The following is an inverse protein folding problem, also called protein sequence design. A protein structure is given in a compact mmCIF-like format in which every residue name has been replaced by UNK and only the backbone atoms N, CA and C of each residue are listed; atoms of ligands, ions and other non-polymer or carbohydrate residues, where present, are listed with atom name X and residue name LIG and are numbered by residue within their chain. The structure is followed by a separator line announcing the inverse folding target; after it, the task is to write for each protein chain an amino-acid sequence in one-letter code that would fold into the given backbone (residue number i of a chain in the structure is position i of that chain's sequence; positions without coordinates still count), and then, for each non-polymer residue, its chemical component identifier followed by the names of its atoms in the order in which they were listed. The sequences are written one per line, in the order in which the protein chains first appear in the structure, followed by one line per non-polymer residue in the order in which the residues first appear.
data_IF_943016583788
#
_entry.id   IF_943016583788
#
_cell.length_a   1.000
_cell.length_b   1.000
_cell.length_c   1.000
_cell.angle_alpha   90.00
_cell.angle_beta   90.00
_cell.angle_gamma   90.00
#
_symmetry.space_group_name_H-M   'P 1'
#
loop_
_entity.id
_entity.type
_entity.pdbx_description
1 polymer ?
#
# COMPACT_ATOMS: atom_id res chain seq x y z
N UNK A 1 -1.28 13.82 -1.36
CA UNK A 1 -1.86 13.06 -1.84
C UNK A 1 -3.48 13.81 -1.96
N UNK A 2 -4.02 13.23 -3.02
CA UNK A 2 -5.42 14.11 -3.40
C UNK A 2 -6.59 13.30 -2.55
N UNK A 3 -7.50 13.19 -2.30
CA UNK A 3 -8.90 12.92 -2.00
C UNK A 3 -8.74 11.32 -2.57
N UNK A 4 -8.75 11.05 -3.85
CA UNK A 4 -9.39 9.82 -4.44
C UNK A 4 -8.31 8.92 -4.27
N UNK A 5 -7.04 9.49 -3.92
CA UNK A 5 -5.66 8.87 -3.91
C UNK A 5 -5.61 8.47 -2.41
N UNK A 6 -6.49 9.00 -1.59
CA UNK A 6 -6.35 8.08 -0.06
C UNK A 6 -7.02 7.62 -0.18
N UNK A 7 -8.81 7.66 -0.95
CA UNK A 7 -9.74 6.32 -0.58
C UNK A 7 -9.06 5.42 -1.36
N UNK A 8 -8.64 4.96 -2.76
CA UNK A 8 -7.91 4.24 -3.17
C UNK A 8 -6.92 3.58 -2.45
N UNK A 9 -6.34 4.57 -1.77
CA UNK A 9 -4.80 3.49 -0.64
C UNK A 9 -5.55 2.78 0.93
N UNK A 10 -6.48 3.31 0.98
CA UNK A 10 -7.96 2.94 2.47
C UNK A 10 -8.36 1.20 1.62
N UNK A 11 -9.05 1.64 0.33
CA UNK A 11 -9.83 0.34 -0.35
C UNK A 11 -8.43 -0.86 -0.58
N UNK A 12 -7.34 -0.29 -1.34
CA UNK A 12 -6.31 -1.05 -1.06
C UNK A 12 -5.74 -1.98 -0.02
N UNK A 13 -5.71 -1.29 0.96
CA UNK A 13 -5.45 -2.09 2.36
C UNK A 13 -6.79 -2.86 3.00
N UNK A 14 -8.09 -2.43 3.01
CA UNK A 14 -9.02 -3.20 3.08
C UNK A 14 -9.09 -4.21 1.94
N UNK A 15 -8.61 -4.42 0.96
CA UNK A 15 -9.05 -5.61 -0.06
C UNK A 15 -7.52 -6.47 0.33
N UNK A 16 -6.62 -6.02 0.72
CA UNK A 16 -5.32 -6.74 1.22
C UNK A 16 -5.75 -7.68 2.64
N UNK A 17 -6.41 -6.78 3.69
CA UNK A 17 -7.06 -7.77 4.79
C UNK A 17 -8.11 -8.46 4.56
N UNK A 18 -9.06 -7.95 4.20
CA UNK A 18 -10.13 -8.93 3.65
C UNK A 18 -9.68 -10.24 2.75
N UNK A 19 -9.03 -9.86 1.79
CA UNK A 19 -8.19 -11.42 0.96
C UNK A 19 -7.52 -11.97 1.74
N UNK A 20 -6.78 -11.51 2.43
CA UNK A 20 -6.28 -12.48 3.46
C UNK A 20 -6.98 -13.40 4.63
N UNK A 21 -8.04 -12.64 5.16
CA UNK A 21 -8.98 -13.31 6.23
C UNK A 21 -10.22 -14.25 5.32
N UNK A 22 -10.45 -13.96 3.83
CA UNK A 22 -10.90 -15.13 3.32
C UNK A 22 -10.26 -16.01 2.94
N UNK A 23 -8.99 -16.09 2.81
CA UNK A 23 -8.42 -17.33 2.66
C UNK A 23 -8.19 -18.15 4.09
N UNK A 24 -7.77 -17.22 4.99
CA UNK A 24 -7.61 -17.80 6.46
C UNK A 24 -9.48 -18.76 7.03
N UNK A 25 -10.51 -18.31 6.61
CA UNK A 25 -11.67 -18.71 6.51
C UNK A 25 -11.88 -19.76 5.74
N UNK A 26 -11.47 -19.89 4.50
CA UNK A 26 -11.98 -20.87 3.76
C UNK A 26 -11.02 -21.49 3.06
N UNK A 27 -10.53 -22.22 3.68
CA UNK A 27 -9.16 -23.61 3.10
C UNK A 27 -9.17 -24.12 2.21
N UNK A 28 -10.62 -24.49 1.28
CA UNK A 28 -11.00 -24.64 0.58
C UNK A 28 -10.82 -24.21 -0.79
N UNK A 29 -10.41 -23.05 -0.71
CA UNK A 29 -10.12 -22.07 -1.93
C UNK A 29 -8.63 -21.99 -1.83
N UNK A 30 -7.93 -22.00 -1.11
CA UNK A 30 -6.26 -22.45 -1.36
C UNK A 30 -5.72 -23.11 -2.39
N UNK A 31 -6.94 -23.66 -3.42
CA UNK A 31 -6.24 -24.15 -4.84
C UNK A 31 -5.04 -23.05 -5.65
N UNK A 32 -4.35 -23.56 -6.31
CA UNK A 32 -3.69 -22.64 -7.01
C UNK A 32 -4.48 -21.97 -8.08
N UNK A 33 -5.20 -22.19 -8.89
CA UNK A 33 -6.13 -21.84 -9.68
C UNK A 33 -7.05 -20.88 -9.28
N UNK A 34 -7.27 -20.58 -7.87
CA UNK A 34 -7.85 -19.45 -7.51
C UNK A 34 -6.66 -18.61 -6.79
N UNK A 35 -5.45 -18.81 -5.96
CA UNK A 35 -4.91 -18.54 -5.70
C UNK A 35 -4.16 -17.27 -6.45
N UNK A 36 -3.65 -17.99 -7.80
CA UNK A 36 -3.00 -17.40 -8.75
C UNK A 36 -3.68 -15.91 -8.80
N UNK A 37 -4.91 -15.86 -9.74
CA UNK A 37 -5.39 -14.44 -10.11
C UNK A 37 -5.57 -13.69 -8.69
N UNK A 38 -6.14 -14.30 -7.22
CA UNK A 38 -6.47 -13.36 -6.23
C UNK A 38 -5.02 -12.77 -5.87
N UNK A 39 -3.85 -13.67 -5.74
CA UNK A 39 -2.15 -12.88 -5.74
C UNK A 39 -2.12 -11.82 -6.56
N UNK A 40 -2.39 -12.03 -8.29
CA UNK A 40 -1.91 -11.15 -9.38
C UNK A 40 -3.13 -9.75 -8.66
N UNK A 41 -4.03 -9.64 -8.62
CA UNK A 41 -4.98 -8.59 -8.01
C UNK A 41 -4.47 -7.64 -6.78
N UNK A 42 -3.74 -8.78 -6.34
CA UNK A 42 -3.33 -8.20 -4.71
C UNK A 42 -1.73 -7.56 -5.20
N UNK A 43 -0.96 -8.17 -6.31
CA UNK A 43 0.15 -7.74 -6.67
C UNK A 43 0.31 -6.18 -7.93
N UNK A 44 -1.28 -6.34 -8.55
CA UNK A 44 -1.66 -4.95 -9.17
C UNK A 44 -1.90 -4.27 -7.74
N UNK A 45 -3.02 -4.25 -7.58
CA UNK A 45 -3.28 -3.48 -6.09
C UNK A 45 -2.09 -2.63 -5.33
N UNK A 46 -0.91 -3.64 -4.96
CA UNK A 46 -0.01 -3.14 -3.84
C UNK A 46 0.87 -2.33 -5.24
N UNK A 47 1.30 -2.77 -6.56
CA UNK A 47 1.96 -1.83 -6.92
C UNK A 47 1.56 -0.52 -7.35
N UNK A 48 0.01 -0.33 -7.62
CA UNK A 48 -0.25 1.23 -7.72
C UNK A 48 -0.18 2.12 -6.45
N UNK A 49 -0.46 1.49 -4.93
CA UNK A 49 -0.54 1.71 -4.15
C UNK A 49 1.17 2.46 -3.95
N UNK A 50 1.72 1.79 -3.99
CA UNK A 50 3.65 1.88 -4.12
C UNK A 50 3.75 3.05 -4.76
N UNK A 51 3.24 3.06 -6.09
CA UNK A 51 3.70 4.01 -7.00
C UNK A 51 2.98 5.23 -6.58
N UNK A 52 1.61 5.54 -6.06
CA UNK A 52 1.08 6.55 -5.37
C UNK A 52 1.33 7.28 -4.23
N UNK A 53 2.33 6.34 -3.28
CA UNK A 53 2.84 6.58 -2.50
C UNK A 53 4.32 7.53 -2.38
N UNK A 54 4.97 6.53 -3.21
CA UNK A 54 6.40 7.16 -4.01
C UNK A 54 6.26 8.79 -4.55
N UNK A 55 5.33 8.68 -5.48
CA UNK A 55 4.85 10.19 -6.16
C UNK A 55 4.66 10.96 -4.99
N UNK A 56 3.79 10.88 -4.07
CA UNK A 56 3.59 11.52 -2.97
C UNK A 56 5.07 12.01 -2.17
N UNK A 57 5.67 10.93 -1.76
CA UNK A 57 7.01 11.07 -0.85
C UNK A 57 7.89 12.26 -2.13
N UNK A 58 8.01 12.04 -2.97
CA UNK A 58 9.01 12.79 -3.87
C UNK A 58 8.14 14.30 -4.64
N UNK A 59 7.02 14.35 -4.52
CA UNK A 59 6.10 15.41 -4.73
C UNK A 59 6.71 16.66 -3.39
N UNK A 60 6.42 15.88 -2.25
CA UNK A 60 6.34 16.22 -0.87
C UNK A 60 7.74 17.25 -0.75
N UNK A 61 7.10 18.03 -0.38
CA UNK A 61 8.75 19.25 0.37
C UNK A 61 9.01 18.72 1.73
N UNK A 62 9.91 17.63 1.84
CA UNK A 62 10.79 17.37 3.23
C UNK A 62 11.55 18.69 3.81
N UNK A 63 11.43 19.16 4.84
CA UNK A 63 12.61 19.72 5.56
C UNK A 63 14.01 19.50 5.43
N UNK A 64 14.32 17.74 5.45
CA UNK A 64 15.35 17.04 5.45
C UNK A 64 15.08 16.14 4.05
N UNK A 65 15.91 16.82 3.14
CA UNK A 65 16.22 15.82 1.89
C UNK A 65 16.94 14.57 1.94
N UNK A 66 17.25 14.04 3.28
CA UNK A 66 17.42 12.34 3.33
C UNK A 66 16.22 11.75 3.80
N UNK A 67 15.10 12.58 4.26
CA UNK A 67 13.85 11.72 5.07
C UNK A 67 13.36 11.43 3.17
N UNK A 68 13.20 11.54 2.66
CA UNK A 68 12.60 11.13 1.20
C UNK A 68 13.25 9.95 1.11
N UNK A 69 14.31 9.32 1.38
CA UNK A 69 15.42 8.18 0.21
C UNK A 69 15.07 7.41 1.58
N UNK A 70 15.01 7.98 3.08
CA UNK A 70 14.89 7.10 4.12
C UNK A 70 13.34 6.79 3.93
N UNK A 71 12.05 7.51 3.96
CA UNK A 71 10.98 6.83 3.65
C UNK A 71 10.71 5.85 2.22
N UNK A 72 11.51 6.56 1.44
CA UNK A 72 11.21 5.21 0.09
C UNK A 72 11.79 4.24 0.23
N UNK A 73 13.08 4.35 0.97
CA UNK A 73 13.73 3.20 1.24
C UNK A 73 12.83 2.14 2.23
N UNK A 74 12.54 2.51 3.18
CA UNK A 74 11.48 2.19 4.76
C UNK A 74 10.38 1.09 4.19
N UNK A 75 9.69 2.06 3.40
CA UNK A 75 8.79 1.54 2.16
C UNK A 75 8.75 0.66 1.58
N UNK A 76 10.30 0.30 0.65
CA UNK A 76 10.62 -0.60 -0.25
C UNK A 76 10.91 -1.97 0.36
N UNK A 77 11.66 -2.17 1.79
CA UNK A 77 11.93 -3.07 2.44
C UNK A 77 11.02 -3.47 3.30
N UNK A 78 10.27 -2.56 3.85
CA UNK A 78 9.31 -3.29 5.01
C UNK A 78 7.78 -1.90 4.33
N UNK A 79 7.29 -3.09 3.39
CA UNK A 79 6.03 -3.11 3.03
C UNK A 79 4.87 -2.64 3.93
N UNK A 80 4.17 -2.93 5.16
CA UNK A 80 3.78 -2.57 6.42
C UNK A 80 4.04 -1.05 6.44
N UNK A 81 5.19 -0.67 6.65
CA UNK A 81 5.93 0.76 6.74
C UNK A 81 4.79 1.98 5.70
N UNK A 82 4.64 1.50 4.78
CA UNK A 82 3.41 2.29 3.92
C UNK A 82 2.08 2.58 4.63
N UNK A 83 1.76 1.93 5.26
CA UNK A 83 0.54 2.21 6.44
C UNK A 83 1.05 3.22 7.25
N UNK A 84 2.25 2.99 7.92
CA UNK A 84 2.68 4.07 9.12
C UNK A 84 2.46 5.50 8.38
N UNK A 85 3.55 5.36 6.82
CA UNK A 85 3.64 6.69 6.15
C UNK A 85 2.00 7.30 5.83
N UNK A 86 1.38 6.43 5.37
CA UNK A 86 -0.15 6.73 5.11
C UNK A 86 -0.90 7.78 6.47
N UNK A 87 -0.60 7.04 8.08
CA UNK A 87 -1.27 7.57 8.70
C UNK A 87 -0.43 8.64 8.99
N UNK A 88 0.89 9.01 9.21
CA UNK A 88 1.53 9.87 9.55
C UNK A 88 1.64 11.09 8.57
N UNK A 89 1.83 10.83 7.28
CA UNK A 89 1.90 11.77 6.26
C UNK A 89 0.83 11.93 5.25
N UNK A 90 -0.13 10.63 5.36
CA UNK A 90 -1.03 10.87 4.09
C UNK A 90 -2.14 11.75 4.84
N UNK A 91 -2.32 11.59 5.93
CA UNK A 91 -3.67 13.09 6.71
C UNK A 91 -3.41 13.86 6.87
N UNK A 92 -2.03 13.97 6.80
CA UNK A 92 -1.67 15.78 6.94
C UNK A 92 -1.89 16.73 5.81
N UNK A 93 -2.34 17.72 5.64
CA UNK A 93 -2.79 19.00 4.59
C UNK A 93 -1.26 18.95 4.82
N UNK A 94 -0.88 19.06 3.02
CA UNK A 94 0.26 19.52 2.48
C UNK A 94 0.99 21.04 3.24
#
# INVERSE_FOLDING_TARGET
MSVPEKIYAFLAIFFEIGLVAFILAQPQYRHLSFLLPASFAGLVVNTILLFLIFRDIWLRPFPNPRAKFIWGGVILFIWPAAILYLLLHGCRKR
#
